data_IF_710057633895
#
_entry.id   IF_710057633895
#
_cell.length_a   1.000
_cell.length_b   1.000
_cell.length_c   1.000
_cell.angle_alpha   90.00
_cell.angle_beta   90.00
_cell.angle_gamma   90.00
#
_symmetry.space_group_name_H-M   'P 1'
#
loop_
_entity.id
_entity.type
_entity.pdbx_description
1 polymer ?
#
# COMPACT_ATOMS: atom_id res chain seq x y z
N UNK A 1 -7.01 -10.80 17.50
CA UNK A 1 -6.35 -10.37 16.71
C UNK A 1 -5.37 -9.60 17.10
N UNK A 2 -4.67 -9.82 16.61
CA UNK A 2 -3.09 -8.95 16.87
C UNK A 2 -3.12 -7.61 16.65
N UNK A 3 -1.71 -6.77 17.02
CA UNK A 3 -1.54 -5.56 16.43
C UNK A 3 -1.67 -5.38 14.75
N UNK A 4 -0.91 -5.76 14.24
CA UNK A 4 -1.13 -5.85 12.70
C UNK A 4 -2.64 -6.04 12.17
N UNK A 5 -3.20 -6.96 12.85
CA UNK A 5 -4.64 -7.15 11.93
C UNK A 5 -5.30 -5.89 12.04
N UNK A 6 -5.15 -5.17 13.18
CA UNK A 6 -5.90 -4.08 14.17
C UNK A 6 -5.70 -3.28 12.96
N UNK A 7 -4.39 -2.50 12.51
CA UNK A 7 -4.11 -1.88 11.77
C UNK A 7 -4.33 -1.82 10.47
N UNK A 8 -4.72 -3.50 9.84
CA UNK A 8 -4.66 -3.62 8.61
C UNK A 8 -6.34 -3.58 8.48
N UNK A 9 -6.99 -3.53 9.50
CA UNK A 9 -8.51 -3.44 9.59
C UNK A 9 -8.82 -1.83 9.69
N UNK A 10 -8.27 -0.42 10.59
CA UNK A 10 -8.21 0.96 10.40
C UNK A 10 -7.98 1.01 9.15
N UNK A 11 -6.74 0.79 8.71
CA UNK A 11 -6.43 1.19 6.75
C UNK A 11 -7.89 1.02 6.55
N UNK A 12 -8.14 -0.30 6.23
CA UNK A 12 -9.07 -1.02 5.29
C UNK A 12 -10.34 0.05 5.72
N UNK A 13 -10.70 0.36 6.47
CA UNK A 13 -12.34 1.21 6.74
C UNK A 13 -12.20 2.86 6.86
N UNK A 14 -10.87 3.18 7.13
CA UNK A 14 -10.94 4.82 6.85
C UNK A 14 -10.61 4.82 5.19
N UNK A 15 -9.81 4.15 4.80
CA UNK A 15 -9.58 4.23 3.28
C UNK A 15 -10.53 4.02 2.74
N UNK A 16 -11.45 2.50 2.93
CA UNK A 16 -12.37 2.75 2.49
C UNK A 16 -13.98 4.09 2.50
N UNK A 17 -13.81 4.02 3.59
CA UNK A 17 -14.96 5.57 3.70
C UNK A 17 -14.53 6.69 3.25
N UNK A 18 -13.31 6.85 2.52
CA UNK A 18 -12.90 7.81 1.93
C UNK A 18 -13.16 7.92 0.71
N UNK A 19 -12.98 6.81 0.21
CA UNK A 19 -12.97 6.33 -1.28
C UNK A 19 -14.71 6.26 -2.03
N UNK A 20 -15.23 5.84 -0.58
CA UNK A 20 -16.33 5.94 -1.33
C UNK A 20 -17.46 7.50 -0.67
N UNK A 21 -16.80 7.80 -0.36
CA UNK A 21 -17.70 9.18 -0.56
C UNK A 21 -17.31 9.87 -1.38
N UNK A 22 -18.59 10.34 -2.13
CA UNK A 22 -18.16 11.51 -3.47
C UNK A 22 -17.84 13.08 -3.08
N UNK A 23 -17.44 13.77 -3.83
CA UNK A 23 -16.59 13.46 -4.97
C UNK A 23 -15.27 13.12 -3.71
N UNK A 24 -14.30 11.98 -4.45
CA UNK A 24 -13.40 12.45 -3.83
C UNK A 24 -11.88 12.80 -4.22
N UNK A 25 -11.10 13.85 -3.44
CA UNK A 25 -9.70 14.80 -4.00
C UNK A 25 -8.94 13.99 -4.18
N UNK A 26 -8.27 14.45 -5.27
CA UNK A 26 -6.78 13.49 -5.37
C UNK A 26 -5.92 13.27 -4.63
N UNK A 27 -4.80 12.97 -4.28
CA UNK A 27 -3.96 12.70 -2.68
C UNK A 27 -4.48 11.77 -1.77
N UNK A 28 -5.95 11.41 -1.82
CA UNK A 28 -6.28 10.95 -0.84
C UNK A 28 -6.03 10.07 -0.13
N UNK A 29 -5.52 8.99 -1.06
CA UNK A 29 -4.93 8.06 -0.39
C UNK A 29 -3.60 7.83 0.12
N UNK A 30 -2.60 8.93 -0.66
CA UNK A 30 -1.75 8.87 0.02
C UNK A 30 -1.74 9.40 1.89
N UNK A 31 -2.53 10.23 1.41
CA UNK A 31 -2.56 11.37 3.23
C UNK A 31 -3.14 9.79 4.18
N UNK A 32 -4.19 9.26 3.78
CA UNK A 32 -4.95 8.63 4.50
C UNK A 32 -3.96 6.91 4.95
N UNK A 33 -3.08 6.62 4.07
CA UNK A 33 -2.48 5.95 4.73
C UNK A 33 -1.09 6.24 5.05
N UNK A 34 -0.76 7.65 5.06
CA UNK A 34 0.54 8.13 5.45
C UNK A 34 0.13 8.58 6.70
N UNK A 35 -0.83 9.23 7.13
CA UNK A 35 -1.39 9.45 8.72
C UNK A 35 -1.96 8.35 9.51
N UNK A 36 -2.46 7.02 8.82
CA UNK A 36 -2.57 5.50 9.71
C UNK A 36 -1.31 5.04 9.97
N UNK A 37 0.00 4.90 8.50
CA UNK A 37 0.98 4.33 8.80
C UNK A 37 1.82 5.56 10.39
N UNK A 38 1.81 7.01 10.10
CA UNK A 38 2.02 7.76 11.24
C UNK A 38 1.88 7.67 12.30
N UNK A 39 0.71 7.41 12.67
CA UNK A 39 -0.39 6.79 14.39
C UNK A 39 0.66 5.62 14.79
N UNK A 40 0.51 4.76 13.79
CA UNK A 40 1.14 3.56 14.08
C UNK A 40 2.44 3.09 14.21
N UNK A 41 3.18 4.06 13.88
CA UNK A 41 4.42 4.29 13.64
C UNK A 41 4.95 4.94 15.14
N UNK A 42 4.38 5.26 16.36
CA UNK A 42 4.23 5.82 17.24
C UNK A 42 4.85 4.24 18.54
N UNK A 43 4.41 3.59 17.91
CA UNK A 43 4.25 2.28 18.76
C UNK A 43 5.37 1.31 18.65
N UNK A 44 6.21 0.86 19.44
CA UNK A 44 7.58 -0.44 18.95
C UNK A 44 6.54 -1.43 18.26
N UNK A 45 7.70 -1.87 16.96
CA UNK A 45 7.19 -2.89 15.97
C UNK A 45 6.61 -2.71 15.00
N UNK A 46 6.01 -1.22 14.70
CA UNK A 46 5.26 -0.66 13.96
C UNK A 46 6.22 -0.55 12.23
N UNK A 47 6.98 -0.72 12.04
CA UNK A 47 7.63 -1.04 11.02
C UNK A 47 8.12 -2.85 10.52
N UNK A 48 6.98 -3.55 10.84
CA UNK A 48 7.41 -4.80 10.87
C UNK A 48 6.78 -5.35 9.64
N UNK A 49 7.09 -6.05 8.98
CA UNK A 49 6.45 -6.44 7.68
C UNK A 49 4.47 -6.66 8.27
N UNK A 50 4.16 -7.46 8.75
CA UNK A 50 3.29 -7.69 9.06
C UNK A 50 2.04 -6.32 9.20
N UNK A 51 2.63 -5.50 9.40
CA UNK A 51 2.24 -3.70 9.96
C UNK A 51 1.84 -3.01 8.64
N UNK A 52 3.40 -2.74 7.95
CA UNK A 52 3.36 -2.38 6.48
C UNK A 52 2.40 -3.06 5.45
N UNK A 53 3.37 -4.39 5.08
CA UNK A 53 2.25 -5.20 3.91
C UNK A 53 1.13 -5.58 4.65
N UNK A 54 0.30 -5.44 5.65
CA UNK A 54 -1.20 -5.39 5.96
C UNK A 54 -1.69 -3.78 5.71
N UNK A 55 -0.90 -3.14 6.05
CA UNK A 55 -1.74 -1.67 5.59
C UNK A 55 -1.95 -1.58 4.47
N UNK A 56 -0.95 -1.81 3.47
CA UNK A 56 -0.84 -1.38 2.34
C UNK A 56 -1.96 -2.77 1.17
N UNK A 57 -1.69 -3.71 1.90
CA UNK A 57 -2.90 -5.00 1.36
C UNK A 57 -4.23 -3.99 1.52
N UNK A 58 -4.38 -4.15 2.43
CA UNK A 58 -5.94 -3.07 2.97
C UNK A 58 -6.17 -1.73 2.54
N UNK A 59 -4.84 -1.46 2.35
CA UNK A 59 -5.12 -0.03 1.02
C UNK A 59 -5.44 -0.20 -0.05
N UNK A 60 -4.90 -1.00 -0.65
CA UNK A 60 -4.80 -1.67 -2.00
C UNK A 60 -6.28 -2.52 -2.36
N UNK A 61 -6.63 -3.10 -1.27
CA UNK A 61 -8.18 -3.85 -1.36
C UNK A 61 -9.13 -2.67 -1.81
N UNK A 62 -8.93 -1.55 -0.57
CA UNK A 62 -9.79 -0.24 -0.52
C UNK A 62 -10.50 0.38 -1.94
N UNK A 63 -9.00 0.88 -2.44
CA UNK A 63 -8.80 0.95 -4.02
C UNK A 63 -9.65 -0.05 -5.29
N UNK A 64 -9.08 -0.96 -4.85
CA UNK A 64 -9.95 -1.96 -5.66
C UNK A 64 -11.63 -2.05 -5.67
N UNK A 65 -11.75 -2.15 -4.89
CA UNK A 65 -13.14 -2.38 -4.37
C UNK A 65 -13.66 -0.82 -4.58
N UNK A 66 -13.46 0.43 -4.46
CA UNK A 66 -13.85 1.59 -4.78
C UNK A 66 -13.60 1.56 -6.24
N UNK A 67 -13.49 0.71 -7.61
CA UNK A 67 -13.34 1.06 -8.87
C UNK A 67 -12.46 1.70 -9.14
N UNK A 68 -12.01 2.59 -8.57
CA UNK A 68 -10.17 3.57 -8.60
C UNK A 68 -9.24 2.66 -9.36
N UNK A 69 -8.14 3.37 -10.32
CA UNK A 69 -7.08 3.29 -10.76
C UNK A 69 -6.61 2.56 -9.68
N UNK A 70 -6.40 1.36 -9.93
CA UNK A 70 -5.39 0.43 -8.78
C UNK A 70 -4.05 0.84 -9.18
N UNK A 71 -3.30 1.13 -10.43
CA UNK A 71 -2.21 1.56 -10.81
C UNK A 71 -1.67 3.18 -9.77
N UNK A 72 -2.54 4.03 -10.30
CA UNK A 72 -2.69 5.27 -9.27
C UNK A 72 -2.76 5.52 -8.14
N UNK A 73 -3.55 4.26 -7.29
CA UNK A 73 -3.73 4.00 -6.14
C UNK A 73 -2.51 3.06 -5.09
N UNK A 74 -1.68 2.17 -5.77
CA UNK A 74 -0.84 1.87 -5.68
C UNK A 74 0.49 2.50 -5.64
N UNK A 75 0.40 3.34 -6.63
CA UNK A 75 1.23 4.22 -6.48
C UNK A 75 1.62 5.12 -5.14
N UNK A 76 0.88 5.76 -5.11
CA UNK A 76 -0.10 6.69 -3.49
C UNK A 76 0.14 5.87 -2.28
N UNK A 77 0.20 4.79 -2.64
CA UNK A 77 0.30 3.92 -1.15
C UNK A 77 1.91 3.74 -1.18
N UNK A 78 2.53 3.53 -2.01
CA UNK A 78 4.10 2.93 -2.05
C UNK A 78 4.90 4.70 -1.80
N UNK A 79 3.93 5.69 -2.49
CA UNK A 79 4.85 7.11 -1.56
C UNK A 79 4.50 7.37 -0.34
N UNK A 80 3.20 7.02 -0.09
CA UNK A 80 3.35 7.05 1.42
C UNK A 80 3.99 6.27 2.17
N UNK A 81 4.44 5.55 2.41
CA UNK A 81 5.37 4.50 2.79
C UNK A 81 6.51 5.07 2.95
N UNK A 82 7.50 5.45 1.86
CA UNK A 82 8.47 6.52 1.20
C UNK A 82 8.21 7.34 2.29
N UNK A 83 7.54 8.58 2.06
CA UNK A 83 7.60 9.44 2.64
C UNK A 83 7.63 9.28 4.30
N UNK A 84 6.61 8.38 4.94
CA UNK A 84 6.88 8.22 6.31
C UNK A 84 7.84 7.65 6.81
N UNK A 85 8.97 6.68 6.07
CA UNK A 85 9.92 5.74 6.02
C UNK A 85 11.35 6.59 5.99
N UNK A 86 11.10 7.88 5.36
CA UNK A 86 12.02 8.98 5.49
C UNK A 86 11.87 9.92 6.10
N UNK A 87 10.67 10.17 7.19
CA UNK A 87 10.30 10.74 8.14
C UNK A 87 11.47 9.87 9.81
N UNK A 88 10.85 8.54 9.55
CA UNK A 88 11.85 7.79 10.49
C UNK A 88 13.12 7.24 10.14
N UNK A 89 14.23 7.22 10.54
CA UNK A 89 15.53 6.64 10.64
C UNK A 89 15.29 5.10 10.85
N UNK A 90 14.62 4.29 9.11
CA UNK A 90 13.89 3.21 9.36
C UNK A 90 14.99 2.43 7.58
N UNK A 91 14.80 1.49 7.48
CA UNK A 91 15.49 0.65 6.28
C UNK A 91 14.61 1.03 5.31
N UNK A 92 14.86 2.23 4.14
CA UNK A 92 14.13 2.38 3.21
C UNK A 92 13.63 0.91 2.11
N UNK A 93 14.87 0.47 2.11
CA UNK A 93 15.06 -0.63 1.03
C UNK A 93 13.39 -1.90 1.52
N UNK A 94 13.87 -2.21 2.89
CA UNK A 94 13.14 -3.00 3.45
C UNK A 94 11.89 -2.65 3.66
N UNK A 95 11.62 -1.59 3.86
CA UNK A 95 9.95 -1.07 4.47
C UNK A 95 9.12 -0.97 3.03
N UNK A 96 9.88 -0.30 1.74
CA UNK A 96 9.29 -0.62 0.78
C UNK A 96 9.32 -1.70 0.14
N UNK A 97 9.89 -2.86 0.22
CA UNK A 97 9.33 -4.26 0.05
C UNK A 97 8.04 -4.56 1.04
N UNK A 98 8.03 -4.51 2.06
CA UNK A 98 7.10 -5.22 2.33
C UNK A 98 5.26 -4.51 1.88
N UNK A 99 5.76 -3.03 1.60
CA UNK A 99 4.44 -2.29 1.05
C UNK A 99 4.18 -2.57 -0.51
N UNK A 100 5.40 -3.15 -1.33
CA UNK A 100 5.56 -3.56 -2.62
C UNK A 100 4.57 -4.87 -2.58
N UNK A 101 5.20 -6.01 -1.78
CA UNK A 101 4.20 -7.53 -1.25
C UNK A 101 2.90 -6.90 -0.62
N UNK A 102 2.95 -6.41 -0.13
CA UNK A 102 1.19 -5.96 0.30
C UNK A 102 0.05 -5.52 -0.73
N UNK A 103 0.50 -4.60 -1.80
CA UNK A 103 -0.54 -4.46 -2.96
C UNK A 103 -0.13 -5.58 -4.10
N UNK A 104 1.14 -6.66 -3.87
CA UNK A 104 0.81 -7.07 -4.97
C UNK A 104 -0.11 -8.42 -5.05
N UNK A 105 -0.20 -8.65 -2.86
CA UNK A 105 -1.24 -9.73 -2.41
C UNK A 105 -2.90 -9.80 -2.69
N UNK A 106 -2.92 -7.97 -3.06
CA UNK A 106 -4.32 -7.98 -3.09
C UNK A 106 -4.59 -7.38 -5.06
N UNK A 107 -3.36 -7.06 -5.60
CA UNK A 107 -2.93 -6.61 -6.57
C UNK A 107 -3.30 -7.89 -7.86
N UNK A 108 -3.13 -9.36 -7.33
CA UNK A 108 -2.79 -10.80 -7.84
C UNK A 108 -4.14 -11.39 -8.44
N UNK A 109 -5.36 -10.74 -7.78
CA UNK A 109 -6.68 -11.04 -8.11
C UNK A 109 -7.49 -10.31 -9.36
N UNK A 110 -6.97 -9.22 -9.52
CA UNK A 110 -6.81 -8.33 -10.76
C UNK A 110 -6.60 -9.20 -12.19
N UNK A 111 -5.79 -10.17 -12.38
CA UNK A 111 -5.27 -10.77 -13.25
C UNK A 111 -3.74 -10.32 -13.70
N UNK A 112 -3.10 -10.96 -14.60
CA UNK A 112 -1.95 -10.63 -15.12
C UNK A 112 -1.78 -9.29 -15.98
N UNK A 113 -2.81 -8.84 -16.34
CA UNK A 113 -2.95 -7.30 -17.53
C UNK A 113 -2.60 -6.23 -16.27
N UNK A 114 -3.20 -6.43 -14.87
CA UNK A 114 -3.49 -5.48 -14.14
C UNK A 114 -2.59 -5.59 -13.12
N UNK A 115 -1.84 -6.52 -12.67
CA UNK A 115 -0.60 -6.60 -12.15
C UNK A 115 0.67 -5.82 -13.30
N UNK A 116 0.49 -6.26 -14.74
CA UNK A 116 1.79 -5.17 -15.41
C UNK A 116 1.03 -4.25 -15.11
N UNK A 117 0.34 -3.54 -15.80
CA UNK A 117 -0.53 -1.98 -15.18
C UNK A 117 -0.20 -1.62 -14.26
N UNK A 118 0.01 -2.00 -12.72
CA UNK A 118 0.36 -1.27 -11.65
C UNK A 118 2.22 -2.18 -11.68
N UNK A 119 2.44 -2.59 -11.85
CA UNK A 119 3.91 -2.64 -11.88
C UNK A 119 5.09 -1.69 -12.98
N UNK A 120 4.43 -1.08 -14.36
CA UNK A 120 4.74 -0.27 -14.57
C UNK A 120 4.39 1.54 -14.23
N UNK A 121 3.67 1.69 -13.69
CA UNK A 121 3.35 2.74 -12.99
C UNK A 121 3.82 2.70 -11.63
N UNK A 122 4.37 1.79 -10.75
CA UNK A 122 5.33 1.85 -9.86
C UNK A 122 6.53 2.30 -10.61
N UNK A 123 7.06 1.39 -11.30
CA UNK A 123 8.49 1.55 -11.84
C UNK A 123 8.48 2.73 -12.42
N UNK A 124 7.85 3.46 -13.14
CA UNK A 124 7.79 4.91 -13.68
C UNK A 124 8.17 5.96 -12.57
N UNK A 125 7.47 5.80 -11.41
CA UNK A 125 7.80 6.62 -9.78
C UNK A 125 9.06 6.24 -9.36
N UNK A 126 8.67 5.09 -9.30
CA UNK A 126 10.23 4.61 -8.14
C UNK A 126 10.58 3.47 -9.29
N UNK A 127 11.85 3.70 -9.76
CA UNK A 127 12.74 2.70 -10.94
C UNK A 127 13.12 1.42 -10.10
N UNK A 128 12.91 0.75 -10.98
CA UNK A 128 13.26 -0.69 -10.04
C UNK A 128 12.59 -1.32 -9.15
N UNK A 129 11.36 -0.73 -8.81
CA UNK A 129 10.49 -1.01 -7.63
C UNK A 129 9.23 -1.98 -8.38
N UNK A 130 8.80 -1.55 -10.14
CA UNK A 130 8.20 -2.57 -10.53
C UNK A 130 8.32 -3.75 -10.99
N UNK A 131 9.59 -4.07 -11.00
CA UNK A 131 10.34 -5.62 -10.88
C UNK A 131 10.21 -6.34 -9.58
N UNK A 132 10.41 -5.86 -8.63
CA UNK A 132 10.41 -6.05 -7.16
C UNK A 132 9.16 -6.54 -7.21
N UNK A 133 7.67 -5.64 -7.51
CA UNK A 133 6.47 -5.85 -6.95
C UNK A 133 6.03 -7.20 -7.90
N UNK A 134 6.28 -7.28 -9.33
CA UNK A 134 5.97 -8.09 -10.06
C UNK A 134 6.07 -9.52 -9.72
N UNK A 135 7.41 -9.89 -9.29
CA UNK A 135 7.92 -10.95 -8.44
C UNK A 135 7.02 -11.54 -7.17
N UNK A 136 7.08 -10.57 -6.48
CA UNK A 136 5.76 -10.70 -5.50
C UNK A 136 4.24 -10.91 -6.10
N UNK A 137 3.74 -10.31 -7.08
CA UNK A 137 2.51 -10.90 -7.64
C UNK A 137 2.88 -12.33 -8.10
N UNK A 138 3.66 -12.74 -8.41
CA UNK A 138 4.05 -13.92 -9.48
C UNK A 138 3.86 -15.23 -8.15
N UNK A 139 4.23 -14.98 -7.03
CA UNK A 139 4.23 -15.71 -5.66
C UNK A 139 2.90 -15.46 -5.30
N UNK A 140 2.34 -14.52 -5.19
CA UNK A 140 1.01 -14.28 -4.40
C UNK A 140 -0.56 -15.43 -4.88
N UNK A 141 -0.40 -16.31 -5.83
CA UNK A 141 -0.94 -16.99 -7.01
C UNK A 141 -1.30 -18.31 -6.26
#
# INVERSE_FOLDING_TARGET
MNQADQIAQRVQVEVSRVLLAEPPAPGKIHDLVAAQLKAEFKTKGATSKDVIGGACRAAMAAVVLSGRDAAEGAVEIVQAVVDIVQERSGDPMRTLGYALEGIAASAAAGGRQEVGRIGMAIDAKFMGAGSIFSEFAAKSK
#
